data_IF_824688322047
#
_entry.id   IF_824688322047
#
_cell.length_a   1.000
_cell.length_b   1.000
_cell.length_c   1.000
_cell.angle_alpha   90.00
_cell.angle_beta   90.00
_cell.angle_gamma   90.00
#
_symmetry.space_group_name_H-M   'P 1'
#
loop_
_entity.id
_entity.type
_entity.pdbx_description
1 polymer ?
#
# COMPACT_ATOMS: atom_id res chain seq x y z
N UNK A 1 29.80 -9.97 8.01
CA UNK A 1 28.80 -9.81 8.96
C UNK A 1 27.01 -9.62 7.87
N UNK A 2 26.51 -10.26 7.29
CA UNK A 2 25.86 -10.92 6.30
C UNK A 2 24.62 -9.99 6.43
N UNK A 3 24.03 -8.52 7.11
CA UNK A 3 22.75 -8.34 7.32
C UNK A 3 21.78 -8.63 6.18
N UNK A 4 20.81 -9.94 5.89
CA UNK A 4 20.03 -10.15 4.76
C UNK A 4 18.65 -9.20 5.55
N UNK A 5 19.08 -8.04 5.56
CA UNK A 5 17.62 -7.17 5.56
C UNK A 5 16.60 -7.50 4.08
N UNK A 6 16.03 -8.82 4.76
CA UNK A 6 14.15 -8.86 3.78
C UNK A 6 13.55 -7.44 3.49
N UNK A 7 13.96 -6.81 2.49
CA UNK A 7 13.49 -5.68 1.95
C UNK A 7 11.82 -6.34 1.52
N UNK A 8 10.99 -5.87 2.03
CA UNK A 8 9.59 -6.51 2.08
C UNK A 8 8.99 -6.85 0.72
N UNK A 9 8.49 -7.17 -0.30
CA UNK A 9 7.72 -7.35 -1.80
C UNK A 9 6.12 -7.12 -1.86
N UNK A 10 6.51 -6.36 -2.81
CA UNK A 10 4.59 -6.24 -3.26
C UNK A 10 4.08 -6.54 -4.51
N UNK A 11 3.45 -8.00 -4.58
CA UNK A 11 3.40 -9.43 -5.31
C UNK A 11 4.63 -9.66 -6.66
N UNK A 12 5.82 -9.81 -5.59
CA UNK A 12 6.86 -10.47 -6.14
C UNK A 12 7.74 -9.67 -5.77
N UNK A 13 7.92 -7.84 -6.40
CA UNK A 13 8.56 -7.12 -6.71
C UNK A 13 9.40 -6.58 -5.07
N UNK A 14 10.62 -6.43 -5.28
CA UNK A 14 11.23 -5.91 -4.25
C UNK A 14 10.92 -4.45 -3.89
N UNK A 15 10.60 -4.44 -2.90
CA UNK A 15 10.00 -2.91 -2.33
C UNK A 15 11.05 -1.85 -2.87
N UNK A 16 12.88 -1.79 -2.86
CA UNK A 16 13.37 -0.50 -3.09
C UNK A 16 13.20 -0.71 -4.45
N UNK A 17 12.93 -1.59 -5.59
CA UNK A 17 12.57 -0.98 -7.02
C UNK A 17 11.59 -0.41 -7.24
N UNK A 18 10.50 -0.08 -5.95
CA UNK A 18 9.31 0.77 -6.24
C UNK A 18 9.27 2.06 -5.24
N UNK A 19 9.33 3.12 -6.43
CA UNK A 19 8.75 4.42 -5.82
C UNK A 19 7.90 5.23 -5.93
N UNK A 20 7.63 4.07 -5.21
CA UNK A 20 5.86 4.92 -4.22
C UNK A 20 6.29 5.27 -3.06
N UNK A 21 5.86 6.45 -2.40
CA UNK A 21 6.02 7.25 -1.26
C UNK A 21 5.56 9.09 -1.36
N UNK A 22 4.79 9.25 0.10
CA UNK A 22 4.61 10.57 -0.12
C UNK A 22 5.54 11.61 -0.07
N UNK A 23 5.65 12.72 -0.38
CA UNK A 23 6.64 13.96 0.03
C UNK A 23 5.55 15.04 0.64
N UNK A 24 6.49 15.66 2.00
CA UNK A 24 5.74 16.68 2.55
C UNK A 24 6.20 17.92 2.35
N UNK A 25 4.91 18.54 2.05
CA UNK A 25 4.84 20.10 2.11
C UNK A 25 5.33 20.97 3.41
N UNK A 26 6.38 20.76 4.19
CA UNK A 26 6.46 21.25 5.02
C UNK A 26 5.92 22.56 5.22
N UNK A 27 5.80 23.75 4.42
CA UNK A 27 5.34 24.85 4.22
C UNK A 27 4.02 25.29 4.54
N UNK A 28 3.32 23.63 4.24
CA UNK A 28 1.64 23.19 4.58
C UNK A 28 1.34 22.93 5.36
N UNK A 29 2.33 21.97 6.25
CA UNK A 29 2.20 20.75 7.34
C UNK A 29 2.38 21.99 8.52
N UNK A 30 1.31 21.49 9.69
CA UNK A 30 0.82 22.26 10.75
C UNK A 30 1.91 21.47 11.58
N UNK A 31 2.10 20.33 11.55
CA UNK A 31 2.75 19.64 12.39
C UNK A 31 1.41 18.79 13.30
N UNK A 32 0.36 18.85 12.86
CA UNK A 32 -1.22 17.82 13.32
C UNK A 32 -0.91 16.59 13.74
N UNK A 33 -0.10 15.80 13.05
CA UNK A 33 0.38 14.35 13.08
C UNK A 33 -1.11 13.43 13.04
N UNK A 34 -2.09 13.82 12.01
CA UNK A 34 -3.13 12.80 11.64
C UNK A 34 -2.01 11.37 10.78
N UNK A 35 -1.41 12.76 10.13
CA UNK A 35 -0.52 11.12 8.85
C UNK A 35 0.14 10.33 9.88
N UNK A 36 0.57 10.31 10.69
CA UNK A 36 1.69 9.65 11.41
C UNK A 36 0.88 8.42 12.45
N UNK A 37 -0.06 9.17 13.00
CA UNK A 37 -1.35 8.66 13.94
C UNK A 37 -2.00 7.36 13.05
N UNK A 38 -2.49 8.00 11.92
CA UNK A 38 -3.15 6.72 10.95
C UNK A 38 -2.52 6.13 10.11
N UNK A 39 -1.61 5.78 10.00
CA UNK A 39 -0.84 5.57 9.06
C UNK A 39 -1.01 4.00 9.56
N UNK A 40 -1.40 2.79 8.48
CA UNK A 40 -1.56 1.43 9.01
C UNK A 40 -0.45 0.90 8.83
N UNK A 41 0.57 0.85 8.23
CA UNK A 41 1.51 0.47 8.34
C UNK A 41 2.63 1.39 9.17
N UNK A 42 2.27 1.95 10.20
CA UNK A 42 3.57 2.55 10.64
C UNK A 42 5.15 2.99 9.94
N UNK A 43 4.68 4.00 8.61
CA UNK A 43 5.55 4.15 7.94
C UNK A 43 6.09 5.24 7.77
N UNK A 44 5.38 6.31 8.64
CA UNK A 44 5.53 7.82 8.93
C UNK A 44 5.93 7.48 10.58
N UNK A 45 6.88 8.46 10.62
CA UNK A 45 7.20 9.02 12.07
C UNK A 45 7.26 10.29 12.06
N UNK A 46 7.27 10.81 13.13
CA UNK A 46 7.24 12.66 13.52
C UNK A 46 8.66 13.20 14.61
N UNK A 47 8.96 14.18 13.53
CA UNK A 47 10.38 15.05 13.75
C UNK A 47 9.67 15.83 14.75
N UNK A 48 9.90 15.72 15.99
CA UNK A 48 9.57 16.83 17.24
C UNK A 48 10.25 18.25 17.20
N UNK A 49 11.45 18.14 16.73
CA UNK A 49 12.06 19.42 16.42
C UNK A 49 11.70 20.25 15.39
N UNK A 50 11.44 19.64 14.37
CA UNK A 50 11.06 19.92 13.02
C UNK A 50 9.19 20.20 12.85
N UNK A 51 8.80 19.48 13.86
CA UNK A 51 7.20 19.59 14.00
C UNK A 51 6.56 18.89 12.69
N UNK A 52 7.56 17.88 11.96
CA UNK A 52 7.30 17.12 10.73
C UNK A 52 6.83 16.21 10.45
N UNK A 53 6.32 15.57 9.73
CA UNK A 53 6.42 13.77 9.36
C UNK A 53 7.89 13.56 8.73
N UNK A 54 8.22 12.44 9.38
CA UNK A 54 9.20 11.60 8.08
C UNK A 54 9.16 10.22 7.56
N UNK A 55 9.24 10.12 6.35
CA UNK A 55 8.72 8.75 5.74
C UNK A 55 9.58 7.92 5.55
N UNK A 56 8.97 6.50 6.05
CA UNK A 56 10.23 5.58 5.83
C UNK A 56 9.55 4.88 4.26
N UNK A 57 10.26 4.74 3.50
CA UNK A 57 10.47 4.46 2.15
C UNK A 57 9.45 3.28 1.71
N UNK A 58 10.41 2.06 2.68
CA UNK A 58 10.18 0.41 2.78
C UNK A 58 9.26 0.14 3.17
N UNK A 59 8.41 1.28 4.31
CA UNK A 59 7.31 0.26 4.85
C UNK A 59 6.14 1.22 4.60
N UNK A 60 6.42 1.72 3.73
CA UNK A 60 5.05 2.64 2.66
C UNK A 60 4.24 1.87 1.73
N UNK A 61 3.58 1.75 2.27
CA UNK A 61 2.49 0.72 1.51
C UNK A 61 2.52 0.78 -0.18
N UNK A 62 2.62 0.19 -1.15
CA UNK A 62 2.44 0.81 -2.93
C UNK A 62 1.36 0.88 -2.66
N UNK A 63 0.35 1.91 -3.29
CA UNK A 63 -0.42 2.83 -3.64
C UNK A 63 -1.20 2.89 -2.38
N UNK A 64 -0.84 3.00 -1.78
CA UNK A 64 -2.00 3.55 -0.45
C UNK A 64 -1.70 4.90 -0.21
N UNK A 65 -2.97 5.72 0.08
CA UNK A 65 -3.23 7.32 0.07
C UNK A 65 -3.22 7.77 1.54
N UNK A 66 -3.58 6.95 2.83
CA UNK A 66 -4.27 7.57 3.64
C UNK A 66 -3.57 8.76 4.48
N UNK A 67 -2.92 8.74 4.20
CA UNK A 67 -1.65 10.24 4.76
C UNK A 67 -2.22 11.41 4.11
N UNK A 68 -2.50 11.81 2.77
CA UNK A 68 -2.93 12.30 2.05
C UNK A 68 -4.19 12.47 2.20
N UNK A 69 -4.85 11.61 2.10
CA UNK A 69 -6.60 11.96 2.27
C UNK A 69 -7.04 12.51 3.67
N UNK A 70 -6.18 11.90 4.67
CA UNK A 70 -6.26 12.79 6.08
C UNK A 70 -5.60 14.23 6.02
N UNK A 71 -4.69 14.23 5.42
CA UNK A 71 -4.17 15.73 5.50
C UNK A 71 -4.95 17.26 5.58
N UNK A 72 -5.24 17.82 6.41
CA UNK A 72 -6.60 18.79 6.16
C UNK A 72 -6.07 19.83 5.60
N UNK A 73 -4.25 20.05 5.18
CA UNK A 73 -3.86 20.79 5.11
C UNK A 73 -3.19 20.90 3.76
N UNK A 74 -3.35 19.89 2.51
CA UNK A 74 -2.95 19.39 1.45
C UNK A 74 -1.42 19.05 1.71
N UNK A 75 -0.63 18.94 2.39
CA UNK A 75 0.75 19.34 2.35
C UNK A 75 0.97 17.89 2.40
N UNK A 76 0.83 16.98 1.95
CA UNK A 76 1.10 15.46 1.49
C UNK A 76 0.87 15.35 -0.27
N UNK A 77 1.87 15.40 -0.49
CA UNK A 77 2.04 14.50 -2.25
C UNK A 77 2.29 13.12 -2.72
N UNK A 78 1.18 12.36 -3.20
CA UNK A 78 1.58 11.00 -3.52
C UNK A 78 2.35 11.18 -5.08
N UNK A 79 2.98 10.18 -5.23
CA UNK A 79 3.42 9.60 -7.24
C UNK A 79 2.18 9.62 -7.41
N UNK A 80 2.19 10.23 -8.91
CA UNK A 80 1.07 9.81 -9.94
C UNK A 80 0.29 8.16 -10.04
N UNK A 81 -0.44 8.00 -10.15
CA UNK A 81 -1.02 6.53 -10.21
C UNK A 81 -0.36 6.20 -11.59
N UNK A 82 -0.10 6.88 -12.68
CA UNK A 82 0.93 6.31 -13.54
C UNK A 82 2.12 5.72 -12.96
N UNK A 83 2.72 5.68 -12.25
CA UNK A 83 3.51 5.38 -11.66
C UNK A 83 3.39 3.89 -11.17
N UNK A 84 2.24 3.41 -10.64
CA UNK A 84 1.80 2.09 -10.25
C UNK A 84 1.35 1.89 -11.35
N UNK A 85 0.60 2.17 -12.28
CA UNK A 85 0.17 1.93 -13.65
C UNK A 85 1.41 0.96 -14.59
N UNK A 86 2.75 1.61 -14.49
CA UNK A 86 3.68 1.22 -15.16
C UNK A 86 4.41 0.53 -14.86
N UNK A 87 4.63 0.22 -13.19
CA UNK A 87 5.17 -1.12 -12.73
C UNK A 87 3.82 -2.34 -12.91
N UNK A 88 2.72 -1.86 -12.60
CA UNK A 88 1.37 -3.45 -12.95
C UNK A 88 1.51 -3.83 -13.87
N UNK A 89 2.30 -3.19 -15.12
CA UNK A 89 1.99 -3.69 -16.64
C UNK A 89 3.28 -4.33 -17.26
N UNK A 90 4.72 -3.68 -16.53
CA UNK A 90 5.65 -4.23 -16.70
C UNK A 90 6.31 -5.68 -16.02
N UNK A 91 5.75 -5.77 -14.76
CA UNK A 91 6.16 -6.83 -13.82
C UNK A 91 4.51 -8.14 -14.22
N UNK A 92 3.43 -7.73 -14.99
CA UNK A 92 2.10 -8.19 -14.84
C UNK A 92 0.98 -9.09 -13.70
N UNK A 93 1.74 -7.71 -12.59
CA UNK A 93 1.08 -7.42 -11.29
C UNK A 93 -0.54 -8.66 -11.28
N UNK A 94 -0.81 -7.50 -12.36
CA UNK A 94 -2.15 -8.49 -12.38
C UNK A 94 -2.69 -9.55 -12.96
N UNK A 95 -1.68 -10.51 -13.46
CA UNK A 95 -1.65 -12.21 -13.59
C UNK A 95 -1.23 -12.25 -12.02
N UNK A 96 -0.29 -11.88 -11.54
CA UNK A 96 0.16 -12.35 -10.28
C UNK A 96 -0.63 -12.47 -9.53
N UNK A 97 -1.70 -11.43 -9.30
CA UNK A 97 -2.73 -11.33 -8.41
C UNK A 97 -3.60 -11.98 -8.75
N UNK A 98 -3.76 -12.49 -9.76
CA UNK A 98 -4.99 -13.29 -10.39
C UNK A 98 -5.13 -14.31 -9.79
N UNK A 99 -4.09 -14.97 -9.64
CA UNK A 99 -2.98 -16.31 -9.08
C UNK A 99 -3.41 -16.49 -7.68
N UNK A 100 -2.68 -15.44 -7.27
CA UNK A 100 -2.72 -15.07 -5.53
C UNK A 100 -4.36 -15.25 -5.13
N UNK A 101 -5.56 -14.46 -5.70
CA UNK A 101 -6.39 -14.60 -5.62
C UNK A 101 -7.35 -16.23 -5.45
N UNK A 102 -7.22 -16.86 -6.45
CA UNK A 102 -7.28 -18.29 -6.86
C UNK A 102 -6.88 -19.44 -5.81
N UNK A 103 -5.72 -18.70 -5.26
CA UNK A 103 -5.42 -19.60 -3.80
C UNK A 103 -5.88 -19.24 -2.64
N UNK A 104 -6.38 -18.04 -2.20
CA UNK A 104 -7.09 -17.67 -1.37
C UNK A 104 -8.75 -17.87 -1.26
N UNK A 105 -8.95 -18.48 -2.45
CA UNK A 105 -10.42 -18.86 -2.64
C UNK A 105 -10.87 -19.74 -1.31
N UNK A 106 -10.47 -19.90 -0.60
CA UNK A 106 -10.94 -21.19 0.64
C UNK A 106 -10.90 -20.57 1.76
N UNK A 107 -10.12 -19.17 2.10
CA UNK A 107 -10.30 -18.48 3.09
C UNK A 107 -11.42 -17.30 2.92
N UNK A 108 -11.61 -16.87 1.36
CA UNK A 108 -13.51 -16.46 1.60
C UNK A 108 -14.51 -16.87 1.19
N UNK A 109 -14.43 -17.91 0.71
CA UNK A 109 -15.71 -18.92 0.76
C UNK A 109 -16.97 -19.50 2.05
N UNK A 110 -16.20 -18.84 3.16
CA UNK A 110 -17.01 -18.82 4.90
C UNK A 110 -17.20 -17.60 4.60
N UNK A 111 -16.60 -15.99 4.30
CA UNK A 111 -16.86 -15.18 4.31
C UNK A 111 -17.71 -13.97 3.79
N UNK A 112 -17.59 -14.62 2.41
CA UNK A 112 -18.95 -13.78 1.84
C UNK A 112 -20.44 -14.10 1.86
N UNK A 113 -21.73 -13.46 2.31
CA UNK A 113 -22.77 -13.56 2.19
C UNK A 113 -23.81 -15.00 1.41
N UNK A 114 -23.79 -16.12 1.80
CA UNK A 114 -23.88 -16.94 0.88
C UNK A 114 -25.48 -16.61 -0.04
N UNK A 115 -26.50 -16.18 1.13
CA UNK A 115 -27.52 -15.46 0.42
C UNK A 115 -27.45 -14.45 -0.90
N UNK A 116 -26.27 -14.07 -1.10
CA UNK A 116 -26.16 -13.11 -2.57
C UNK A 116 -25.16 -14.08 -3.95
N UNK A 117 -24.06 -15.35 -3.22
CA UNK A 117 -24.23 -16.02 -4.41
C UNK A 117 -24.07 -17.54 -3.81
N UNK A 118 -25.31 -18.16 -4.41
CA UNK A 118 -25.19 -19.36 -3.77
C UNK A 118 -23.82 -20.27 -4.31
N UNK A 119 -23.61 -22.00 -3.77
CA UNK A 119 -22.33 -22.31 -3.98
C UNK A 119 -22.12 -23.34 -4.84
N UNK A 120 -23.19 -22.87 -5.43
CA UNK A 120 -22.98 -23.08 -7.41
C UNK A 120 -22.57 -22.69 -8.39
N UNK A 121 -21.49 -21.81 -8.25
CA UNK A 121 -20.60 -20.64 -9.29
C UNK A 121 -19.02 -21.15 -8.78
N UNK A 122 -18.74 -22.68 -8.17
CA UNK A 122 -17.46 -23.05 -7.30
C UNK A 122 -17.25 -24.09 -8.15
N UNK A 123 -17.65 -24.87 -9.44
CA UNK A 123 -17.48 -25.71 -10.14
C UNK A 123 -17.64 -25.04 -11.59
N UNK A 124 -16.89 -24.59 -12.39
CA UNK A 124 -16.40 -25.11 -13.67
C UNK A 124 -15.10 -23.89 -14.38
N UNK A 125 -14.08 -24.63 -13.92
CA UNK A 125 -13.05 -24.22 -14.46
C UNK A 125 -12.28 -25.33 -14.95
N UNK A 126 -13.02 -26.02 -16.05
CA UNK A 126 -11.89 -26.75 -17.02
C UNK A 126 -11.22 -25.90 -18.05
#
# INVERSE_FOLDING_TARGET
>A
MSGNHHLGRWHGIPRDEIRWQPLVQSCLCDGCGLCVTSCPNKALYFDFSLKIPFVDPLRCLVGCSTCAALCPHEAILLPDRRVLREIIELHHVDSVTRKELHQRRKKYAGVLPQAIYPDDVVENQN
#
